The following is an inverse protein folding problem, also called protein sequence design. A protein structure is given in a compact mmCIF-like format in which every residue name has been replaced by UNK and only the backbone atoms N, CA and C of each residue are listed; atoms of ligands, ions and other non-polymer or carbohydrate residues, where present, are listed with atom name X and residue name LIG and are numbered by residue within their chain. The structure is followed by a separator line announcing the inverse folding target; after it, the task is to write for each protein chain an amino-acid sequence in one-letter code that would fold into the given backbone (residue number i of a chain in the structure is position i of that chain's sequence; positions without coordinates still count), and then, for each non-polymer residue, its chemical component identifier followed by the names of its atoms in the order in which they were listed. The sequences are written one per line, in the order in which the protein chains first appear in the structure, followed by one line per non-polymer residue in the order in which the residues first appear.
data_IF_675475421733
#
_entry.id   IF_675475421733
#
_cell.length_a   1.000
_cell.length_b   1.000
_cell.length_c   1.000
_cell.angle_alpha   90.00
_cell.angle_beta   90.00
_cell.angle_gamma   90.00
#
_symmetry.space_group_name_H-M   'P 1'
#
loop_
_entity.id
_entity.type
_entity.pdbx_description
1 polymer ?
#
# COMPACT_ATOMS: atom_id res chain seq x y z
N UNK A 1 -14.84 -9.33 -2.62
CA UNK A 1 -15.71 -9.48 -1.11
C UNK A 1 -14.85 -8.75 0.14
N UNK A 2 -14.62 -8.11 1.28
CA UNK A 2 -13.92 -7.79 1.92
C UNK A 2 -13.15 -9.40 3.01
N UNK A 3 -11.79 -8.81 3.41
CA UNK A 3 -11.65 -9.95 4.11
C UNK A 3 -12.57 -9.44 5.87
N UNK A 4 -12.48 -10.51 6.34
CA UNK A 4 -12.80 -10.58 7.73
C UNK A 4 -11.75 -10.52 9.02
N UNK A 5 -11.80 -9.43 9.25
CA UNK A 5 -10.36 -9.11 9.86
C UNK A 5 -11.48 -8.39 11.51
N UNK A 6 -10.69 -9.23 12.23
CA UNK A 6 -10.35 -8.06 13.77
C UNK A 6 -9.82 -7.03 13.83
N UNK A 7 -10.55 -6.50 14.10
CA UNK A 7 -10.13 -4.60 14.16
C UNK A 7 -10.08 -4.43 15.40
N UNK A 8 -10.59 -5.05 16.52
CA UNK A 8 -10.11 -4.26 17.72
C UNK A 8 -8.85 -5.37 18.62
N UNK A 9 -8.43 -6.25 17.15
CA UNK A 9 -7.22 -7.29 18.23
C UNK A 9 -5.91 -7.09 17.12
N UNK A 10 -6.14 -6.12 16.21
CA UNK A 10 -4.79 -5.87 15.19
C UNK A 10 -3.50 -5.85 16.00
N UNK A 11 -2.72 -5.83 15.12
CA UNK A 11 -1.57 -6.60 15.59
C UNK A 11 -0.36 -6.10 14.26
N UNK A 12 1.15 -5.78 14.58
CA UNK A 12 1.92 -5.52 13.44
C UNK A 12 2.15 -6.59 12.64
N UNK A 13 1.84 -7.83 12.70
CA UNK A 13 1.81 -8.91 12.46
C UNK A 13 1.44 -8.62 10.73
N UNK A 14 1.33 -9.39 9.63
CA UNK A 14 1.17 -9.62 8.53
C UNK A 14 -0.28 -10.34 8.65
N UNK A 15 -1.41 -9.45 7.32
CA UNK A 15 -2.94 -9.70 7.81
C UNK A 15 -3.37 -10.13 6.25
N UNK A 16 -3.51 -11.77 5.91
CA UNK A 16 -4.10 -11.71 4.40
C UNK A 16 -5.70 -10.82 4.67
N UNK A 17 -5.64 -9.70 3.21
CA UNK A 17 -7.02 -9.45 2.52
C UNK A 17 -7.34 -9.95 1.44
N UNK A 18 -8.61 -9.34 1.31
CA UNK A 18 -9.28 -10.06 -0.40
C UNK A 18 -8.43 -10.05 -1.51
N UNK A 19 -7.92 -8.75 -1.28
CA UNK A 19 -7.01 -8.05 -2.60
C UNK A 19 -5.88 -6.88 -2.28
N UNK A 20 -5.33 -6.88 -3.37
CA UNK A 20 -3.87 -5.77 -2.87
C UNK A 20 -4.20 -5.08 -4.58
N UNK A 21 -3.61 -3.80 -3.94
CA UNK A 21 -3.21 -2.84 -6.14
C UNK A 21 -2.20 -2.73 -6.03
N UNK A 22 -1.35 -2.78 -7.19
CA UNK A 22 0.00 -2.98 -7.47
C UNK A 22 -0.59 -1.76 -8.82
N UNK A 23 0.70 -1.09 -8.96
CA UNK A 23 1.07 0.00 -10.38
C UNK A 23 2.81 -0.29 -10.20
N UNK A 24 3.21 -0.89 -11.57
CA UNK A 24 4.41 -0.86 -11.53
C UNK A 24 5.20 0.33 -12.66
N UNK A 25 6.29 0.93 -12.28
CA UNK A 25 6.87 1.67 -13.06
C UNK A 25 7.98 1.25 -13.79
N UNK A 26 8.26 1.63 -15.06
CA UNK A 26 9.00 1.07 -16.03
C UNK A 26 9.13 1.79 -16.87
N UNK A 27 10.42 1.46 -17.22
CA UNK A 27 10.66 2.35 -18.89
C UNK A 27 10.28 3.79 -18.81
N UNK A 28 10.19 4.66 -17.34
CA UNK A 28 10.39 6.23 -17.87
C UNK A 28 8.75 6.87 -17.20
N UNK A 29 7.80 5.28 -17.44
CA UNK A 29 6.68 5.43 -17.15
C UNK A 29 5.93 4.45 -15.97
N UNK A 30 4.27 4.97 -15.84
CA UNK A 30 3.48 3.73 -14.72
C UNK A 30 2.84 3.35 -15.23
N UNK A 31 2.48 1.87 -15.56
CA UNK A 31 1.70 0.70 -15.75
C UNK A 31 0.16 1.23 -15.33
N UNK A 32 -0.41 0.17 -15.56
CA UNK A 32 -1.71 0.12 -15.60
C UNK A 32 -2.07 -0.09 -13.91
N UNK A 33 -3.13 0.50 -13.11
CA UNK A 33 -3.28 -0.35 -11.76
C UNK A 33 -4.33 -1.93 -11.91
N UNK A 34 -3.39 -2.29 -11.33
CA UNK A 34 -3.97 -3.80 -11.56
C UNK A 34 -4.47 -4.17 -9.87
N UNK A 35 -5.53 -4.90 -9.78
CA UNK A 35 -5.92 -5.39 -8.61
C UNK A 35 -5.35 -7.31 -8.42
N UNK A 36 -5.57 -7.24 -7.63
CA UNK A 36 -4.56 -8.87 -7.26
C UNK A 36 -5.16 -9.38 -6.20
N UNK A 37 -5.79 -11.07 -6.40
CA UNK A 37 -6.09 -11.79 -4.81
C UNK A 37 -4.95 -12.35 -4.09
N UNK A 38 -3.17 -12.17 -5.68
CA UNK A 38 -2.03 -12.79 -4.65
C UNK A 38 -1.16 -11.84 -3.87
N UNK A 39 -0.66 -12.92 -3.06
CA UNK A 39 0.04 -12.42 -1.61
C UNK A 39 1.80 -12.17 -2.19
N UNK A 40 1.86 -12.68 -2.95
CA UNK A 40 3.28 -12.84 -3.64
C UNK A 40 3.52 -12.02 -5.09
N UNK A 41 4.75 -11.60 -4.74
CA UNK A 41 5.44 -11.10 -5.50
C UNK A 41 6.83 -11.19 -6.76
N UNK A 42 6.34 -11.30 -8.11
CA UNK A 42 7.90 -11.88 -8.66
C UNK A 42 8.79 -10.72 -8.64
N UNK A 43 10.09 -11.14 -8.21
CA UNK A 43 11.02 -9.50 -8.06
C UNK A 43 12.40 -10.06 -8.55
N UNK A 44 13.50 -9.22 -8.88
CA UNK A 44 14.42 -9.35 -9.66
C UNK A 44 15.17 -9.79 -8.44
N UNK A 45 15.91 -10.70 -8.40
CA UNK A 45 17.09 -10.93 -7.53
C UNK A 45 18.03 -10.06 -6.97
N UNK A 46 18.14 -9.02 -7.82
CA UNK A 46 19.00 -8.18 -8.00
C UNK A 46 18.30 -6.66 -7.12
N UNK A 47 17.30 -6.75 -7.27
CA UNK A 47 16.14 -6.12 -6.53
C UNK A 47 16.72 -4.57 -5.27
N UNK A 48 16.83 -3.81 -5.55
CA UNK A 48 17.62 -2.84 -4.65
C UNK A 48 16.95 -2.53 -3.41
N UNK A 49 15.60 -3.15 -3.61
CA UNK A 49 14.50 -3.08 -2.23
C UNK A 49 15.11 -4.52 -0.98
N UNK A 50 16.04 -5.48 -2.00
CA UNK A 50 15.93 -6.53 -0.95
C UNK A 50 17.33 -6.23 -1.00
N UNK A 51 18.31 -5.73 -1.34
CA UNK A 51 19.65 -5.49 -0.94
C UNK A 51 20.26 -4.39 -0.04
N UNK A 52 19.51 -3.14 -0.38
CA UNK A 52 19.83 -2.20 0.15
C UNK A 52 18.66 -1.65 1.05
N UNK A 53 17.52 -2.33 1.16
CA UNK A 53 16.38 -1.28 1.93
C UNK A 53 15.53 -0.35 1.06
N UNK A 54 16.09 -0.16 -0.42
CA UNK A 54 15.65 0.97 -1.04
C UNK A 54 13.81 0.92 -1.14
N UNK A 55 13.46 1.51 0.22
CA UNK A 55 11.84 1.22 -0.25
C UNK A 55 11.31 2.23 0.43
N UNK A 56 10.32 2.62 0.65
CA UNK A 56 9.40 3.71 1.23
C UNK A 56 8.13 3.53 1.64
N UNK A 57 7.13 3.46 3.00
CA UNK A 57 5.92 3.00 2.57
C UNK A 57 5.46 4.27 3.72
N UNK A 58 4.18 3.81 3.68
CA UNK A 58 2.77 5.38 4.25
C UNK A 58 1.94 4.74 4.38
N UNK A 59 1.40 4.74 5.50
CA UNK A 59 -0.05 4.36 6.42
C UNK A 59 -1.13 5.35 5.99
N UNK A 60 -2.21 4.95 5.56
CA UNK A 60 -3.33 5.39 5.82
C UNK A 60 -4.80 4.66 6.17
N UNK A 61 -5.75 5.00 6.75
CA UNK A 61 -7.22 4.31 7.45
C UNK A 61 -8.12 4.92 6.48
N UNK A 62 -9.46 4.01 5.62
CA UNK A 62 -10.21 4.61 5.57
C UNK A 62 -11.47 4.24 6.93
N UNK A 63 -12.45 5.31 7.16
CA UNK A 63 -13.58 4.95 8.21
C UNK A 63 -14.52 5.06 7.60
N UNK A 64 -15.67 4.32 8.17
CA UNK A 64 -17.21 4.13 7.83
C UNK A 64 -17.59 4.85 8.85
N UNK A 65 -17.87 6.34 8.40
CA UNK A 65 -18.80 7.32 8.61
C UNK A 65 -20.37 6.73 9.61
N UNK A 66 -20.76 7.50 10.23
CA UNK A 66 -22.21 7.21 10.58
C UNK A 66 -22.92 7.36 9.55
N UNK A 67 -22.78 7.75 8.56
CA UNK A 67 -23.95 8.30 7.38
C UNK A 67 -23.51 7.34 6.64
N UNK A 68 -22.38 6.08 6.85
CA UNK A 68 -22.46 4.64 5.87
C UNK A 68 -21.46 5.16 5.32
N UNK A 69 -20.74 6.45 4.65
CA UNK A 69 -19.96 6.81 3.69
C UNK A 69 -18.50 6.45 4.60
N UNK A 70 -17.71 6.15 3.35
CA UNK A 70 -16.06 5.81 3.40
C UNK A 70 -15.54 7.03 3.19
N UNK A 71 -14.88 7.56 4.42
CA UNK A 71 -14.20 8.66 4.05
C UNK A 71 -12.35 8.35 4.82
N UNK A 72 -11.35 9.13 3.24
CA UNK A 72 -9.68 8.83 4.14
C UNK A 72 -9.60 10.68 4.87
N UNK A 73 -9.23 10.62 6.18
CA UNK A 73 -9.03 11.77 6.72
C UNK A 73 -7.57 12.36 6.39
N UNK A 74 -7.33 13.59 5.93
CA UNK A 74 -6.22 14.24 5.30
C UNK A 74 -5.62 13.21 3.93
N UNK A 75 -5.94 12.82 2.77
CA UNK A 75 -5.22 11.78 2.06
C UNK A 75 -4.25 12.76 1.24
N UNK A 76 -4.29 13.74 1.28
CA UNK A 76 -3.40 14.92 0.53
C UNK A 76 -2.16 14.66 1.34
N UNK A 77 -2.24 14.97 2.92
CA UNK A 77 -1.36 14.93 3.90
C UNK A 77 -0.55 13.92 3.40
N UNK A 78 -0.87 12.43 3.19
CA UNK A 78 -0.29 11.22 2.90
C UNK A 78 0.69 11.38 1.92
N UNK A 79 -0.25 11.73 0.39
CA UNK A 79 0.29 11.79 -0.30
C UNK A 79 1.80 12.41 -0.31
N UNK A 80 1.69 13.71 0.34
CA UNK A 80 2.80 14.52 0.67
C UNK A 80 3.71 14.18 1.06
N UNK A 81 3.85 13.43 2.13
CA UNK A 81 4.55 12.56 3.32
C UNK A 81 5.12 11.36 2.17
N UNK A 82 4.61 10.79 1.51
CA UNK A 82 5.24 9.74 1.04
C UNK A 82 5.93 10.03 -0.29
N UNK A 83 5.99 11.19 -0.88
CA UNK A 83 6.85 12.23 -1.77
C UNK A 83 7.50 12.82 -1.39
N UNK A 84 8.20 13.08 0.29
CA UNK A 84 8.93 13.47 0.56
C UNK A 84 9.92 12.46 1.07
N UNK A 85 9.25 11.64 1.36
CA UNK A 85 10.51 9.93 2.24
C UNK A 85 10.76 9.40 0.26
N UNK A 86 10.10 9.25 -0.58
CA UNK A 86 10.57 9.14 -1.63
C UNK A 86 11.94 10.60 -2.13
N UNK A 87 11.95 11.15 -1.77
CA UNK A 87 13.54 12.62 -2.38
C UNK A 87 14.07 12.06 -1.08
N UNK A 88 14.10 11.14 -0.49
CA UNK A 88 14.88 10.68 0.46
C UNK A 88 16.05 9.85 0.47
N UNK A 89 15.59 9.35 -0.43
CA UNK A 89 16.63 7.65 -1.41
C UNK A 89 16.91 7.53 -2.56
#
# INVERSE_FOLDING_TARGET
MAADIDWANLSFGYRKTSYNVRCTYRDGKWGEIEVSDSEYLNIHIAATALHYGQEIFEGLKAFRGKDGKIRIFRLDANAQRIRRSAEGI
#
